data_IF_263728040157
#
_entry.id   IF_263728040157
#
_cell.length_a   1.000
_cell.length_b   1.000
_cell.length_c   1.000
_cell.angle_alpha   90.00
_cell.angle_beta   90.00
_cell.angle_gamma   90.00
#
_symmetry.space_group_name_H-M   'P 1'
#
loop_
_entity.id
_entity.type
_entity.pdbx_description
1 polymer ?
#
# COMPACT_ATOMS: atom_id res chain seq x y z
N UNK A 1 2.16 -0.95 4.36
CA UNK A 1 1.78 -2.52 5.36
C UNK A 1 0.40 -2.03 5.67
N UNK A 2 0.67 -0.88 6.18
CA UNK A 2 -0.56 -0.43 7.19
C UNK A 2 -1.99 -0.59 5.94
N UNK A 3 -1.71 -0.46 4.62
CA UNK A 3 -3.28 -0.40 3.79
C UNK A 3 -4.18 -1.75 3.88
N UNK A 4 -3.48 -2.77 4.28
CA UNK A 4 -3.92 -4.31 4.05
C UNK A 4 -4.08 -4.60 5.56
N UNK A 5 -3.93 -3.62 6.60
CA UNK A 5 -4.11 -4.14 7.61
C UNK A 5 -5.58 -4.61 8.32
N UNK A 6 -6.55 -4.38 7.29
CA UNK A 6 -7.74 -4.91 8.26
C UNK A 6 -8.29 -6.21 7.29
N UNK A 7 -7.23 -6.49 6.41
CA UNK A 7 -7.55 -8.05 6.22
C UNK A 7 -6.67 -9.33 6.71
N UNK A 8 -6.05 -8.87 7.27
CA UNK A 8 -4.79 -9.56 8.45
C UNK A 8 -5.35 -10.04 9.69
N UNK A 9 -6.15 -10.99 9.88
CA UNK A 9 -6.39 -10.99 11.55
C UNK A 9 -5.24 -11.07 11.91
N UNK A 10 -5.29 -10.57 13.44
CA UNK A 10 -4.61 -9.89 14.35
C UNK A 10 -3.02 -9.22 14.08
N UNK A 11 -3.48 -7.97 13.17
CA UNK A 11 -2.71 -7.19 12.53
C UNK A 11 -1.77 -7.15 13.25
N UNK A 12 -2.12 -5.89 14.40
CA UNK A 12 -1.80 -5.40 15.03
C UNK A 12 -0.45 -6.27 16.43
N UNK A 13 -0.86 -7.30 16.64
CA UNK A 13 0.02 -8.46 17.47
C UNK A 13 0.90 -8.68 16.77
N UNK A 14 0.39 -9.05 15.17
CA UNK A 14 1.62 -9.45 14.29
C UNK A 14 2.60 -9.02 14.21
N UNK A 15 2.22 -7.58 13.69
CA UNK A 15 3.06 -6.28 13.33
C UNK A 15 3.44 -5.77 14.39
N UNK A 16 3.32 -5.77 15.91
CA UNK A 16 4.05 -5.28 16.67
C UNK A 16 5.61 -5.44 16.95
N UNK A 17 6.17 -6.89 17.31
CA UNK A 17 7.57 -6.74 17.31
C UNK A 17 8.61 -5.86 16.37
N UNK A 18 7.91 -5.68 15.05
CA UNK A 18 8.52 -4.96 13.98
C UNK A 18 8.48 -3.56 14.24
N UNK A 19 7.05 -2.76 14.13
CA UNK A 19 6.83 -1.69 14.84
C UNK A 19 7.67 -0.89 15.78
N UNK A 20 8.15 -2.15 16.81
CA UNK A 20 8.63 -1.56 18.13
C UNK A 20 10.19 -1.13 17.48
N UNK A 21 10.79 -1.74 16.68
CA UNK A 21 11.64 -1.68 15.92
C UNK A 21 11.82 -0.30 15.14
N UNK A 22 10.52 0.36 14.99
CA UNK A 22 10.90 1.49 13.60
C UNK A 22 10.77 2.80 14.64
N UNK A 23 9.84 2.80 15.88
CA UNK A 23 9.85 4.04 16.60
C UNK A 23 10.82 4.99 16.80
N UNK A 24 10.86 5.95 16.68
CA UNK A 24 11.84 7.22 16.68
C UNK A 24 12.57 7.18 18.03
N UNK A 25 12.34 6.22 18.66
CA UNK A 25 13.43 6.13 20.15
C UNK A 25 13.53 4.95 20.25
N UNK A 26 13.36 4.07 18.77
CA UNK A 26 14.09 2.67 18.73
C UNK A 26 15.83 3.12 19.07
N UNK A 27 16.06 2.01 20.41
CA UNK A 27 17.90 2.07 20.72
C UNK A 27 18.49 2.01 19.26
N UNK A 28 19.82 3.01 19.27
CA UNK A 28 20.89 3.17 17.81
C UNK A 28 21.01 2.49 17.80
N UNK A 29 20.99 0.68 18.16
CA UNK A 29 21.33 -0.32 17.79
C UNK A 29 19.87 -1.16 17.37
N UNK A 30 19.69 -1.59 15.91
CA UNK A 30 18.66 -2.14 15.36
C UNK A 30 19.06 -3.47 15.53
N UNK A 31 18.10 -4.16 16.92
CA UNK A 31 18.47 -5.76 17.16
C UNK A 31 17.78 -6.45 16.63
N UNK A 32 18.39 -7.07 15.32
CA UNK A 32 16.97 -7.75 15.02
C UNK A 32 17.33 -9.05 15.37
N UNK A 33 16.27 -9.61 16.03
CA UNK A 33 16.10 -11.16 16.48
C UNK A 33 15.03 -12.16 16.08
N UNK A 34 15.19 -13.16 16.15
CA UNK A 34 14.82 -14.33 15.86
C UNK A 34 13.08 -13.66 15.96
N UNK A 35 12.04 -13.45 16.78
CA UNK A 35 10.91 -13.40 16.93
C UNK A 35 10.68 -11.61 15.78
N UNK A 36 11.45 -10.93 15.70
CA UNK A 36 10.93 -10.29 14.38
C UNK A 36 11.42 -10.47 13.02
N UNK A 37 12.21 -11.22 13.12
CA UNK A 37 12.26 -12.27 11.44
C UNK A 37 10.60 -13.02 11.76
N UNK A 38 9.95 -14.21 12.69
CA UNK A 38 9.09 -14.74 12.79
C UNK A 38 7.67 -13.88 12.17
N UNK A 39 7.98 -12.86 12.91
CA UNK A 39 6.85 -11.53 12.76
C UNK A 39 6.88 -10.86 11.50
N UNK A 40 7.81 -10.94 10.76
CA UNK A 40 8.41 -10.44 9.45
C UNK A 40 7.65 -11.23 8.56
N UNK A 41 8.10 -12.99 8.75
CA UNK A 41 7.68 -13.97 7.72
C UNK A 41 6.23 -13.92 8.11
N UNK A 42 5.44 -14.05 9.28
CA UNK A 42 3.96 -14.47 9.56
C UNK A 42 3.39 -13.33 8.08
N UNK A 43 3.89 -11.62 8.97
CA UNK A 43 3.65 -10.86 8.02
C UNK A 43 3.43 -10.67 6.46
N UNK A 44 4.62 -11.36 5.50
CA UNK A 44 4.59 -11.40 4.45
C UNK A 44 3.76 -12.65 3.97
N UNK A 45 3.25 -13.71 4.53
CA UNK A 45 3.04 -14.89 4.15
C UNK A 45 1.61 -14.69 4.48
N UNK A 46 0.95 -13.94 5.30
CA UNK A 46 -0.39 -13.54 5.44
C UNK A 46 -1.14 -12.42 4.21
N UNK A 47 -0.14 -11.53 3.93
CA UNK A 47 0.46 -10.67 2.78
C UNK A 47 0.14 -11.52 1.31
N UNK A 48 0.67 -12.45 1.47
CA UNK A 48 0.64 -13.06 0.16
C UNK A 48 -0.76 -13.77 -0.11
N UNK A 49 -1.06 -14.50 0.69
CA UNK A 49 -2.55 -15.12 0.78
C UNK A 49 -3.34 -14.15 0.41
N UNK A 50 -3.47 -13.37 0.87
CA UNK A 50 -4.72 -12.15 1.53
C UNK A 50 -5.29 -11.45 -0.44
N UNK A 51 -4.63 -11.09 -1.33
CA UNK A 51 -5.71 -11.06 -2.36
C UNK A 51 -5.98 -12.02 -3.22
N UNK A 52 -7.12 -12.64 -3.04
CA UNK A 52 -8.01 -13.23 -3.80
C UNK A 52 -8.50 -11.57 -4.79
N UNK A 53 -8.03 -11.86 -5.96
CA UNK A 53 -9.20 -10.96 -6.88
C UNK A 53 -10.38 -10.96 -7.13
N UNK A 54 -11.03 -9.48 -7.31
CA UNK A 54 -12.56 -9.63 -7.24
C UNK A 54 -12.86 -9.30 -8.48
N UNK A 55 -14.07 -10.70 -8.92
CA UNK A 55 -15.04 -9.93 -9.98
C UNK A 55 -15.02 -8.86 -10.08
N UNK A 56 -15.14 -7.57 -11.35
CA UNK A 56 -15.85 -6.47 -11.43
C UNK A 56 -17.22 -6.70 -11.73
N UNK A 57 -17.63 -5.76 -10.74
CA UNK A 57 -19.47 -5.64 -11.22
C UNK A 57 -19.50 -4.16 -11.93
N UNK A 58 -19.78 -4.14 -13.35
CA UNK A 58 -20.19 -2.91 -13.84
C UNK A 58 -21.19 -1.57 -13.57
N UNK A 59 -21.87 -2.30 -12.24
CA UNK A 59 -23.01 -1.42 -11.80
C UNK A 59 -22.27 -1.00 -10.79
N UNK A 60 -21.15 -0.99 -10.12
CA UNK A 60 -20.47 -0.54 -8.85
C UNK A 60 -19.81 0.97 -9.48
N UNK A 61 -19.30 1.74 -8.54
CA UNK A 61 -18.20 2.61 -8.96
C UNK A 61 -17.36 2.20 -8.69
N UNK A 62 -15.87 2.04 -9.31
CA UNK A 62 -14.57 1.68 -9.63
C UNK A 62 -13.82 2.67 -8.08
N UNK A 63 -12.93 2.23 -7.44
CA UNK A 63 -12.32 3.11 -6.75
C UNK A 63 -10.50 2.84 -7.35
N UNK A 64 -9.92 3.48 -7.55
CA UNK A 64 -8.64 3.72 -7.78
C UNK A 64 -7.95 4.16 -6.54
N UNK A 65 -7.20 3.58 -5.97
CA UNK A 65 -5.74 3.80 -5.11
C UNK A 65 -4.00 4.13 -6.26
N UNK A 66 -3.50 4.82 -5.98
CA UNK A 66 -2.31 5.27 -6.94
C UNK A 66 -1.45 6.12 -5.78
N UNK A 67 -0.32 5.39 -6.12
CA UNK A 67 1.05 6.13 -5.30
C UNK A 67 2.14 6.36 -6.32
N UNK A 68 3.23 7.50 -6.00
CA UNK A 68 3.87 7.57 -7.00
C UNK A 68 4.61 8.10 -6.48
N UNK A 69 6.37 6.98 -6.98
CA UNK A 69 7.67 7.29 -6.62
C UNK A 69 8.58 7.85 -7.35
N UNK A 70 10.08 8.67 -6.93
CA UNK A 70 10.67 8.81 -7.92
C UNK A 70 11.28 7.66 -8.98
N UNK A 71 10.99 6.80 -8.94
CA UNK A 71 11.24 5.46 -9.64
C UNK A 71 9.99 4.86 -10.08
N UNK A 72 8.52 4.83 -9.92
CA UNK A 72 7.39 4.41 -10.86
C UNK A 72 6.33 4.70 -10.10
N UNK A 73 5.14 4.24 -10.42
CA UNK A 73 3.58 4.78 -10.63
C UNK A 73 3.55 3.06 -10.14
N UNK A 74 2.38 3.56 -8.97
CA UNK A 74 1.57 1.72 -8.87
C UNK A 74 -0.15 2.05 -8.26
N UNK A 75 -0.82 1.36 -8.88
CA UNK A 75 -2.28 2.01 -9.18
C UNK A 75 -3.25 -0.08 -8.43
N UNK A 76 -3.50 0.45 -7.92
CA UNK A 76 -4.83 -0.28 -7.22
C UNK A 76 -6.16 0.09 -7.76
N UNK A 77 -6.49 -1.30 -8.43
CA UNK A 77 -8.28 -0.86 -8.48
C UNK A 77 -9.01 -1.72 -7.76
N UNK A 78 -10.39 -1.22 -7.23
CA UNK A 78 -11.38 -2.00 -6.25
C UNK A 78 -12.67 -1.48 -6.33
N UNK A 79 -13.25 -2.18 -5.80
CA UNK A 79 -14.80 -1.75 -5.60
C UNK A 79 -15.04 -2.23 -4.03
N UNK A 80 -16.24 -1.50 -3.85
CA UNK A 80 -16.67 -1.59 -2.23
C UNK A 80 -18.10 -2.39 -2.62
N UNK A 81 -18.26 -3.61 -1.67
CA UNK A 81 -19.12 -4.08 -1.17
C UNK A 81 -18.74 -4.65 0.23
N UNK A 82 -20.53 -4.59 0.71
CA UNK A 82 -20.48 -4.82 2.28
C UNK A 82 -19.64 -3.65 3.02
N UNK A 83 -19.64 -2.82 2.77
CA UNK A 83 -18.59 -1.82 3.15
C UNK A 83 -16.99 -1.86 3.45
N UNK A 84 -16.61 -3.08 3.02
CA UNK A 84 -15.30 -3.73 2.05
C UNK A 84 -14.63 -3.31 1.03
N UNK A 85 -13.27 -2.73 1.20
CA UNK A 85 -13.28 -2.84 -0.23
C UNK A 85 -12.56 -4.09 -0.55
N UNK A 86 -12.66 -4.03 -2.23
CA UNK A 86 -12.16 -5.60 -2.67
C UNK A 86 -11.11 -5.29 -3.83
N UNK A 87 -10.25 -5.63 -3.76
CA UNK A 87 -9.00 -5.95 -4.90
C UNK A 87 -9.59 -5.81 -6.15
N UNK A 88 -9.20 -5.77 -7.59
CA UNK A 88 -10.03 -6.00 -8.90
C UNK A 88 -8.62 -6.54 -9.73
N UNK A 89 -7.89 -5.19 -9.46
CA UNK A 89 -6.82 -5.63 -10.24
C UNK A 89 -5.48 -4.78 -9.55
N UNK A 90 -4.23 -4.58 -10.37
CA UNK A 90 -2.86 -3.92 -9.68
C UNK A 90 -2.10 -3.84 -10.74
N UNK A 91 -2.29 -2.11 -11.27
CA UNK A 91 -0.75 -1.60 -12.29
C UNK A 91 -0.32 -0.88 -11.30
N UNK A 92 0.92 -1.72 -12.28
CA UNK A 92 2.65 -0.98 -11.89
C UNK A 92 3.44 -0.20 -12.72
N UNK A 93 4.17 1.07 -13.31
CA UNK A 93 4.86 1.30 -14.14
C UNK A 93 5.93 2.00 -13.74
N UNK A 94 7.60 1.43 -14.10
CA UNK A 94 8.61 2.15 -13.81
C UNK A 94 8.46 3.56 -14.57
N UNK A 95 9.12 4.45 -14.15
CA UNK A 95 9.17 6.02 -14.48
C UNK A 95 10.52 5.74 -15.16
N UNK A 96 10.63 5.96 -16.76
CA UNK A 96 11.74 6.69 -17.81
C UNK A 96 11.93 7.79 -17.16
N UNK A 97 13.15 8.05 -17.08
CA UNK A 97 13.91 9.67 -17.08
C UNK A 97 13.14 10.87 -17.90
N UNK A 98 12.21 10.35 -18.89
CA UNK A 98 11.45 10.97 -19.92
C UNK A 98 10.25 11.31 -18.66
N UNK A 99 9.38 10.25 -18.43
CA UNK A 99 8.05 10.47 -17.71
C UNK A 99 8.38 10.90 -16.09
N UNK A 100 10.18 10.75 -15.41
CA UNK A 100 10.22 11.51 -14.37
C UNK A 100 10.22 13.07 -14.20
N UNK A 101 10.74 13.51 -15.17
CA UNK A 101 10.95 14.77 -15.87
C UNK A 101 9.40 15.98 -15.79
N UNK A 102 8.49 14.65 -16.21
CA UNK A 102 7.35 15.66 -16.63
C UNK A 102 6.45 15.69 -15.10
N UNK A 103 7.05 15.18 -14.29
CA UNK A 103 6.65 15.45 -12.87
C UNK A 103 6.19 16.89 -12.18
N UNK A 104 7.35 17.43 -13.01
CA UNK A 104 7.77 18.44 -12.41
C UNK A 104 6.37 19.83 -12.86
N UNK A 105 5.77 19.43 -13.93
CA UNK A 105 4.99 19.78 -14.69
C UNK A 105 3.59 20.28 -14.26
N UNK A 106 2.91 18.91 -14.22
CA UNK A 106 1.61 17.90 -14.48
C UNK A 106 1.12 18.19 -12.88
N UNK A 107 1.94 18.19 -11.75
CA UNK A 107 1.44 18.05 -10.47
C UNK A 107 1.49 19.33 -10.15
N UNK A 108 1.77 20.52 -10.90
CA UNK A 108 1.60 22.04 -10.11
C UNK A 108 -0.08 22.57 -10.74
N UNK A 109 -0.49 21.83 -12.23
CA UNK A 109 -1.69 22.19 -12.60
C UNK A 109 -2.77 21.71 -12.02
N UNK A 110 -2.63 20.14 -11.51
CA UNK A 110 -3.68 19.51 -11.04
C UNK A 110 -4.15 19.75 -9.71
N UNK A 111 -3.50 20.47 -8.70
CA UNK A 111 -3.68 20.80 -7.47
C UNK A 111 -4.43 21.99 -7.39
N UNK A 112 -4.42 23.02 -8.56
CA UNK A 112 -4.87 24.23 -7.85
C UNK A 112 -6.68 24.18 -8.58
N UNK A 113 -6.96 23.70 -8.89
CA UNK A 113 -8.92 23.04 -9.02
C UNK A 113 -9.24 22.30 -8.06
N UNK A 114 -9.56 22.36 -6.58
CA UNK A 114 -11.03 22.19 -6.41
C UNK A 114 -11.05 22.61 -4.91
N UNK A 115 -10.73 24.00 -4.79
CA UNK A 115 -10.77 24.93 -3.62
C UNK A 115 -11.81 25.88 -3.85
N UNK A 116 -12.87 25.60 -4.13
CA UNK A 116 -14.08 26.89 -4.08
C UNK A 116 -15.35 25.64 -3.77
#
# INVERSE_FOLDING_TARGET
MNYYRDYIPNYADIAHPVTELTKKRAPEIFDWKEIHQTAFQDLKDKLSKTPELYTPTLEKPFIIHSDASQVGIGACLSQECDGKQYPICYASQKLTPALAHDRERSLCDSLVLEEV
#
